data_IF_812301214995
#
_entry.id   IF_812301214995
#
_cell.length_a   1.000
_cell.length_b   1.000
_cell.length_c   1.000
_cell.angle_alpha   90.00
_cell.angle_beta   90.00
_cell.angle_gamma   90.00
#
_symmetry.space_group_name_H-M   'P 1'
#
loop_
_entity.id
_entity.type
_entity.pdbx_description
1 polymer ?
#
# COMPACT_ATOMS: atom_id res chain seq x y z
N UNK A 1 20.25 7.37 25.09
CA UNK A 1 19.68 6.15 24.75
C UNK A 1 18.32 6.50 24.28
N UNK A 2 17.34 6.99 23.81
CA UNK A 2 16.08 6.58 23.18
C UNK A 2 15.49 5.32 23.74
N UNK A 3 14.43 5.22 24.29
CA UNK A 3 13.79 4.07 24.26
C UNK A 3 12.76 3.81 22.93
N UNK A 4 12.93 2.71 22.64
CA UNK A 4 11.75 2.45 21.47
C UNK A 4 10.55 2.68 21.90
N UNK A 5 9.80 2.74 21.11
CA UNK A 5 8.24 2.94 21.49
C UNK A 5 7.63 2.23 22.10
N UNK A 6 7.04 2.17 23.11
CA UNK A 6 6.61 1.26 23.46
C UNK A 6 5.56 0.30 23.10
N UNK A 7 5.83 -0.97 22.34
CA UNK A 7 5.13 -1.93 22.11
C UNK A 7 3.78 -2.19 23.09
N UNK A 8 2.99 -1.68 23.20
CA UNK A 8 1.71 -2.23 24.05
C UNK A 8 1.25 -3.71 23.63
N UNK A 9 2.34 -4.64 24.07
CA UNK A 9 1.65 -6.06 24.33
C UNK A 9 0.90 -5.94 25.15
N UNK A 10 -0.77 -6.41 24.84
CA UNK A 10 -1.17 -7.25 25.41
C UNK A 10 -1.44 -8.35 25.39
N UNK A 11 -0.52 -9.14 26.10
CA UNK A 11 -0.41 -10.60 26.06
C UNK A 11 -0.28 -11.94 25.01
N UNK A 12 0.60 -12.58 24.99
CA UNK A 12 1.06 -14.06 23.89
C UNK A 12 1.66 -13.43 22.55
N UNK A 13 2.58 -12.90 22.67
CA UNK A 13 3.61 -12.81 21.63
C UNK A 13 3.57 -12.54 20.21
N UNK A 14 1.99 -11.88 20.18
CA UNK A 14 1.40 -11.32 18.88
C UNK A 14 1.78 -9.54 18.43
N UNK A 15 2.53 -9.69 17.34
CA UNK A 15 2.53 -8.36 16.90
C UNK A 15 0.92 -7.76 16.47
N UNK A 16 0.93 -6.52 16.76
CA UNK A 16 -0.63 -5.47 16.45
C UNK A 16 -0.63 -5.25 15.13
N UNK A 17 0.58 -5.15 14.03
CA UNK A 17 0.03 -5.66 12.96
C UNK A 17 0.07 -7.26 12.33
N UNK A 18 -0.45 -6.44 11.44
CA UNK A 18 -0.84 -8.16 10.24
C UNK A 18 0.71 -8.31 9.70
N UNK A 19 1.96 -7.45 9.91
CA UNK A 19 3.03 -7.70 9.50
C UNK A 19 3.88 -6.94 10.06
N UNK A 20 4.91 -7.70 10.18
CA UNK A 20 6.42 -6.81 11.44
C UNK A 20 6.60 -5.77 10.65
N UNK A 21 7.31 -4.47 10.96
CA UNK A 21 6.62 -3.42 10.47
C UNK A 21 8.76 -3.22 10.56
N UNK A 22 9.02 -4.00 11.36
CA UNK A 22 10.94 -4.68 11.43
C UNK A 22 11.31 -5.09 10.43
N UNK A 23 10.30 -6.00 9.55
CA UNK A 23 11.16 -6.80 8.24
C UNK A 23 11.31 -6.06 7.31
N UNK A 24 12.32 -6.22 5.91
CA UNK A 24 12.80 -5.70 5.14
C UNK A 24 11.55 -5.82 4.31
N UNK A 25 11.32 -4.33 3.46
CA UNK A 25 10.42 -4.38 2.70
C UNK A 25 10.71 -5.70 1.28
N UNK A 26 9.96 -6.42 0.88
CA UNK A 26 9.67 -6.71 -0.36
C UNK A 26 9.66 -8.28 0.20
N UNK A 27 10.11 -8.64 1.14
CA UNK A 27 9.98 -9.81 1.99
C UNK A 27 8.50 -10.86 1.78
N UNK A 28 7.83 -9.95 2.02
CA UNK A 28 6.11 -10.40 2.20
C UNK A 28 5.41 -9.48 1.58
N UNK A 29 4.73 -9.57 0.43
CA UNK A 29 3.68 -8.27 0.19
C UNK A 29 2.83 -7.66 1.38
N UNK A 30 2.29 -6.45 1.09
CA UNK A 30 1.79 -5.71 2.66
C UNK A 30 -0.02 -6.02 2.18
N UNK A 31 -1.14 -6.39 2.99
CA UNK A 31 -2.15 -6.95 2.86
C UNK A 31 -3.19 -5.83 3.12
N UNK A 32 -4.21 -5.59 2.42
CA UNK A 32 -5.43 -4.62 2.38
C UNK A 32 -6.34 -4.98 2.08
N UNK A 33 -7.02 -4.64 3.33
CA UNK A 33 -8.56 -4.46 3.56
C UNK A 33 -10.00 -3.72 2.47
N UNK A 34 -10.95 -5.17 1.68
CA UNK A 34 -10.96 -4.23 0.64
C UNK A 34 -12.06 -3.24 0.96
N UNK A 35 -12.32 -2.91 2.30
CA UNK A 35 -13.41 -0.99 2.57
C UNK A 35 -12.16 -0.54 2.69
N UNK A 36 -11.33 -0.20 2.47
CA UNK A 36 -9.86 0.55 2.19
C UNK A 36 -9.48 0.74 0.73
N UNK A 37 -9.40 -0.14 -0.07
CA UNK A 37 -8.46 -0.51 -0.87
C UNK A 37 -9.71 -1.09 -2.53
N UNK A 38 -9.75 -0.25 -3.14
CA UNK A 38 -10.73 -0.34 -4.44
C UNK A 38 -9.69 -1.57 -4.94
N UNK A 39 -8.55 -1.48 -4.97
CA UNK A 39 -7.44 -2.84 -5.86
C UNK A 39 -7.52 -4.19 -5.07
N UNK A 40 -8.38 -4.38 -3.59
CA UNK A 40 -8.46 -5.53 -3.31
C UNK A 40 -9.64 -6.00 -3.55
N UNK A 41 -9.87 -7.30 -4.90
CA UNK A 41 -11.07 -7.61 -4.91
C UNK A 41 -11.65 -8.75 -4.29
N UNK A 42 -13.42 -8.50 -4.22
CA UNK A 42 -13.98 -9.92 -3.29
C UNK A 42 -14.60 -10.97 -4.32
N UNK A 43 -14.07 -11.56 -4.28
CA UNK A 43 -14.14 -12.90 -4.79
C UNK A 43 -15.66 -13.88 -4.22
N UNK A 44 -16.73 -14.26 -4.41
CA UNK A 44 -17.65 -14.68 -4.13
C UNK A 44 -18.41 -16.10 -5.41
N UNK A 45 -18.73 -17.32 -4.49
CA UNK A 45 -19.17 -18.31 -5.70
C UNK A 45 -20.40 -17.50 -6.69
N UNK A 46 -20.35 -17.50 -8.09
CA UNK A 46 -21.16 -17.19 -9.22
C UNK A 46 -22.49 -17.96 -8.51
N UNK A 47 -23.57 -17.43 -8.65
CA UNK A 47 -24.85 -17.71 -8.30
C UNK A 47 -25.08 -18.79 -9.79
N UNK A 48 -26.07 -19.79 -9.37
CA UNK A 48 -26.48 -20.24 -10.38
C UNK A 48 -27.15 -19.97 -11.57
N UNK A 49 -26.91 -20.47 -12.61
CA UNK A 49 -27.66 -19.94 -14.31
C UNK A 49 -26.68 -18.98 -14.67
N UNK A 50 -25.77 -18.41 -14.13
CA UNK A 50 -24.98 -18.13 -14.94
C UNK A 50 -23.72 -19.26 -15.33
N UNK A 51 -23.39 -19.25 -16.69
CA UNK A 51 -21.96 -19.79 -17.62
C UNK A 51 -20.92 -19.07 -16.79
N UNK A 52 -20.19 -19.47 -15.34
CA UNK A 52 -19.01 -18.79 -14.97
C UNK A 52 -17.68 -18.55 -16.06
N UNK A 53 -17.24 -17.16 -15.97
CA UNK A 53 -15.92 -18.37 -17.36
C UNK A 53 -15.08 -19.29 -16.15
N UNK A 54 -14.03 -19.53 -16.72
CA UNK A 54 -13.32 -20.51 -16.54
C UNK A 54 -12.49 -20.63 -15.22
N UNK A 55 -12.47 -21.88 -14.58
CA UNK A 55 -12.05 -21.49 -12.92
C UNK A 55 -10.78 -20.21 -12.83
N UNK A 56 -10.76 -19.70 -11.82
CA UNK A 56 -9.38 -18.90 -11.51
C UNK A 56 -8.66 -19.94 -10.43
N UNK A 57 -7.48 -20.39 -11.68
CA UNK A 57 -6.50 -20.56 -9.98
C UNK A 57 -5.02 -19.32 -10.15
N UNK A 58 -4.80 -18.88 -9.31
CA UNK A 58 -4.07 -17.88 -8.73
C UNK A 58 -2.38 -18.37 -9.25
N UNK A 59 -2.31 -19.68 -9.20
CA UNK A 59 -1.22 -20.15 -9.65
C UNK A 59 -0.91 -19.27 -10.94
N UNK A 60 -1.98 -19.47 -11.98
CA UNK A 60 -2.00 -19.29 -13.64
C UNK A 60 -1.29 -17.85 -13.84
N UNK A 61 -1.47 -16.89 -12.66
CA UNK A 61 -1.61 -15.60 -13.11
C UNK A 61 -0.49 -14.95 -12.69
N UNK A 62 0.76 -15.37 -11.41
CA UNK A 62 1.97 -14.75 -11.45
C UNK A 62 2.65 -16.01 -10.61
N UNK A 63 3.90 -15.53 -10.31
CA UNK A 63 5.02 -16.53 -10.34
C UNK A 63 5.25 -16.64 -8.48
N UNK A 64 4.73 -15.52 -7.84
CA UNK A 64 4.54 -15.03 -6.55
C UNK A 64 3.41 -15.35 -6.05
N UNK A 65 2.91 -15.82 -5.19
CA UNK A 65 1.51 -16.03 -4.40
C UNK A 65 1.84 -15.89 -3.02
N UNK A 66 1.40 -15.00 -1.98
CA UNK A 66 1.19 -15.11 -0.81
C UNK A 66 -0.32 -15.08 -0.21
N UNK A 67 -0.92 -15.99 0.54
CA UNK A 67 -1.67 -16.78 0.96
C UNK A 67 -2.09 -16.80 2.47
N UNK A 68 -3.11 -15.72 3.22
CA UNK A 68 -3.23 -15.98 4.14
C UNK A 68 -4.90 -16.42 4.71
N UNK A 69 -5.07 -17.23 5.78
CA UNK A 69 -6.51 -17.69 6.29
C UNK A 69 -6.21 -17.38 7.04
N UNK A 70 -7.75 -16.33 7.34
CA UNK A 70 -8.29 -16.04 9.12
C UNK A 70 -9.88 -16.16 9.02
N UNK A 71 -10.58 -15.77 9.94
CA UNK A 71 -11.67 -16.42 10.10
C UNK A 71 -13.17 -15.36 9.30
N UNK A 72 -12.20 -14.74 8.53
CA UNK A 72 -13.26 -14.15 7.82
C UNK A 72 -12.81 -14.34 6.29
N UNK A 73 -12.46 -15.63 6.00
CA UNK A 73 -11.78 -16.16 5.18
C UNK A 73 -10.41 -15.94 4.24
N UNK A 74 -10.14 -16.32 3.19
CA UNK A 74 -8.50 -16.28 2.25
C UNK A 74 -8.38 -15.09 1.60
N UNK A 75 -7.13 -14.45 1.86
CA UNK A 75 -6.54 -13.69 1.19
C UNK A 75 -5.64 -13.79 0.53
N UNK A 76 -5.16 -13.67 -0.84
CA UNK A 76 -4.43 -13.79 -2.04
C UNK A 76 -3.76 -12.91 -2.52
N UNK A 77 -2.40 -12.66 -2.34
CA UNK A 77 -2.06 -11.69 -3.23
C UNK A 77 -1.11 -12.10 -4.35
N UNK A 78 -1.11 -11.96 -5.67
CA UNK A 78 -0.30 -12.48 -6.35
C UNK A 78 -0.26 -10.94 -6.94
N UNK A 79 1.67 -11.47 -7.59
CA UNK A 79 2.60 -10.58 -7.84
C UNK A 79 3.10 -11.10 -8.87
N UNK A 80 2.94 -10.38 -10.05
CA UNK A 80 3.51 -10.27 -10.91
C UNK A 80 4.16 -9.47 -11.46
N UNK A 81 4.95 -9.59 -12.82
CA UNK A 81 6.02 -8.39 -13.53
C UNK A 81 5.02 -7.33 -13.85
N UNK A 82 3.54 -7.22 -13.65
CA UNK A 82 2.88 -5.85 -14.26
C UNK A 82 1.95 -5.09 -12.42
N UNK A 83 2.76 -5.96 -11.79
CA UNK A 83 1.80 -5.13 -10.53
C UNK A 83 1.65 -6.68 -9.58
N UNK A 84 0.89 -5.80 -8.48
CA UNK A 84 0.24 -6.79 -7.22
C UNK A 84 -1.08 -7.08 -7.52
N UNK A 85 -2.16 -8.29 -7.42
CA UNK A 85 -3.08 -8.06 -7.63
C UNK A 85 -3.95 -8.92 -6.40
N UNK A 86 -4.44 -8.25 -4.96
CA UNK A 86 -5.16 -8.73 -4.00
C UNK A 86 -6.33 -9.10 -4.41
N UNK A 87 -6.82 -10.47 -4.00
CA UNK A 87 -8.23 -10.77 -3.59
C UNK A 87 -8.51 -11.35 -2.34
N UNK A 88 -10.16 -10.90 -1.85
CA UNK A 88 -10.20 -11.72 -0.55
C UNK A 88 -11.19 -12.90 -1.18
N UNK A 89 -11.23 -13.98 -0.92
CA UNK A 89 -11.88 -15.40 -1.25
C UNK A 89 -12.54 -15.85 0.40
N UNK A 90 -14.37 -15.68 -0.08
CA UNK A 90 -15.15 -15.75 1.08
C UNK A 90 -15.44 -17.37 1.10
N UNK A 91 -15.58 -18.03 0.33
CA UNK A 91 -15.75 -19.75 -0.68
C UNK A 91 -14.39 -20.16 -0.97
N UNK A 92 -13.96 -21.23 -0.86
CA UNK A 92 -13.32 -21.86 -1.65
C UNK A 92 -13.28 -21.90 -3.31
N UNK A 93 -15.02 -22.28 -3.11
CA UNK A 93 -15.74 -22.47 -4.41
C UNK A 93 -15.61 -21.63 -5.31
N UNK A 94 -15.42 -20.35 -4.58
CA UNK A 94 -15.47 -18.90 -5.22
C UNK A 94 -14.04 -18.87 -6.34
N UNK A 95 -13.57 -19.65 -6.34
CA UNK A 95 -11.90 -20.18 -7.41
C UNK A 95 -12.92 -20.97 -8.59
N UNK A 96 -13.93 -21.81 -8.15
CA UNK A 96 -13.36 -22.56 -9.26
C UNK A 96 -15.28 -21.86 -10.42
N UNK A 97 -15.93 -21.22 -9.60
CA UNK A 97 -16.87 -20.74 -10.28
C UNK A 97 -16.99 -19.00 -9.92
N UNK A 98 -15.70 -17.78 -10.34
CA UNK A 98 -15.78 -16.71 -9.77
C UNK A 98 -16.83 -15.76 -10.18
N UNK A 99 -17.49 -14.74 -9.35
CA UNK A 99 -17.72 -13.84 -9.11
C UNK A 99 -17.55 -12.61 -8.28
N UNK A 100 -17.17 -11.75 -8.82
CA UNK A 100 -16.61 -10.09 -8.27
C UNK A 100 -17.63 -9.43 -7.54
N UNK A 101 -17.81 -10.11 -6.38
CA UNK A 101 -18.45 -9.00 -5.60
C UNK A 101 -18.06 -7.16 -5.64
N UNK A 102 -18.94 -6.50 -6.15
CA UNK A 102 -18.35 -4.94 -5.90
C UNK A 102 -19.85 -3.84 -5.20
N UNK A 103 -19.07 -3.41 -3.89
CA UNK A 103 -19.74 -2.30 -3.28
C UNK A 103 -20.02 -1.32 -3.76
N UNK A 104 -21.68 -1.03 -3.91
CA UNK A 104 -21.65 0.29 -4.44
C UNK A 104 -21.13 1.73 -3.29
N UNK A 105 -20.02 2.18 -3.09
CA UNK A 105 -19.04 2.93 -2.60
C UNK A 105 -18.40 4.21 -3.10
N UNK A 106 -18.27 5.02 -2.59
CA UNK A 106 -17.64 6.38 -3.69
C UNK A 106 -16.20 5.65 -4.06
N UNK A 107 -16.24 4.39 -4.05
CA UNK A 107 -14.68 3.88 -4.91
C UNK A 107 -15.15 2.76 -5.96
N UNK A 108 -16.65 2.80 -6.28
CA UNK A 108 -17.15 1.89 -6.98
C UNK A 108 -16.48 1.94 -8.39
N UNK A 109 -16.28 2.97 -9.22
CA UNK A 109 -15.88 3.01 -10.43
C UNK A 109 -14.53 2.56 -10.60
N UNK A 110 -13.69 2.74 -9.59
CA UNK A 110 -11.99 1.94 -9.47
C UNK A 110 -11.97 0.78 -9.24
N UNK A 111 -13.04 -0.01 -8.66
CA UNK A 111 -13.45 -1.33 -8.42
C UNK A 111 -13.94 -2.26 -9.72
N UNK A 112 -14.45 -1.22 -10.63
CA UNK A 112 -15.07 -1.58 -11.86
C UNK A 112 -13.99 -1.86 -12.71
N UNK A 113 -12.55 -0.73 -12.47
CA UNK A 113 -11.86 -1.09 -13.50
C UNK A 113 -11.18 -2.00 -13.42
N UNK A 114 -10.42 -1.95 -12.09
CA UNK A 114 -10.07 -3.43 -11.53
C UNK A 114 -10.43 -5.02 -11.74
N UNK A 115 -12.04 -4.91 -11.63
CA UNK A 115 -12.54 -6.08 -11.81
C UNK A 115 -12.61 -6.56 -13.43
N UNK A 116 -12.46 -5.35 -14.32
CA UNK A 116 -12.56 -5.49 -15.25
C UNK A 116 -11.36 -6.06 -16.07
N UNK A 117 -10.47 -5.87 -15.73
CA UNK A 117 -9.01 -5.51 -15.76
C UNK A 117 -8.58 -7.54 -15.21
N UNK A 118 -9.33 -8.14 -13.88
CA UNK A 118 -9.34 -9.48 -13.79
C UNK A 118 -9.67 -10.35 -14.61
N UNK A 119 -11.35 -9.73 -15.35
CA UNK A 119 -11.95 -10.34 -16.00
C UNK A 119 -10.95 -10.79 -17.40
N UNK A 120 -10.08 -9.87 -17.96
CA UNK A 120 -10.12 -9.73 -19.21
C UNK A 120 -7.79 -11.10 -18.76
N UNK A 121 -7.89 -10.92 -17.56
CA UNK A 121 -6.76 -11.79 -16.93
C UNK A 121 -6.97 -12.98 -17.14
N UNK A 122 -8.27 -13.15 -16.18
CA UNK A 122 -8.82 -14.54 -16.62
C UNK A 122 -8.97 -15.23 -17.79
N UNK A 123 -9.55 -14.29 -19.12
CA UNK A 123 -9.82 -14.55 -20.64
C UNK A 123 -8.34 -14.44 -20.98
N UNK A 124 -7.16 -14.48 -20.14
CA UNK A 124 -6.00 -15.01 -21.12
C UNK A 124 -5.17 -13.75 -21.50
N UNK A 125 -5.90 -12.55 -21.33
CA UNK A 125 -5.02 -11.36 -21.84
C UNK A 125 -4.12 -10.69 -21.11
N UNK A 126 -3.30 -10.50 -21.42
CA UNK A 126 -1.55 -10.05 -20.78
C UNK A 126 -2.24 -8.71 -20.45
N UNK A 127 -2.35 -8.23 -19.28
CA UNK A 127 -2.58 -6.57 -18.86
C UNK A 127 -2.25 -6.21 -17.27
N UNK A 128 -1.91 -5.46 -17.02
CA UNK A 128 -1.39 -4.77 -15.59
C UNK A 128 -2.51 -4.81 -14.44
N UNK A 129 -2.01 -5.76 -13.54
CA UNK A 129 -3.67 -5.56 -12.73
C UNK A 129 -3.96 -4.20 -11.94
N UNK A 130 -2.94 -3.37 -12.27
CA UNK A 130 -3.61 -2.08 -10.90
C UNK A 130 -4.20 -1.19 -12.23
N UNK A 131 -5.03 0.02 -12.32
CA UNK A 131 -5.41 0.83 -13.27
C UNK A 131 -4.69 1.92 -13.46
N UNK A 132 -4.83 2.56 -14.55
CA UNK A 132 -4.26 4.06 -13.82
C UNK A 132 -4.07 4.85 -12.98
N UNK A 133 -4.97 5.31 -12.65
CA UNK A 133 -6.06 6.20 -11.42
C UNK A 133 -5.03 5.65 -10.48
N UNK A 134 -4.65 3.92 -9.89
CA UNK A 134 -4.45 3.79 -8.61
C UNK A 134 -2.42 3.57 -8.91
N UNK A 135 -1.61 3.80 -9.89
CA UNK A 135 -0.54 4.15 -9.93
C UNK A 135 0.26 5.09 -9.80
N UNK A 136 1.17 4.98 -9.28
CA UNK A 136 2.12 5.88 -9.11
C UNK A 136 3.13 6.50 -9.99
N UNK A 137 2.86 7.72 -10.41
CA UNK A 137 3.95 8.52 -11.72
C UNK A 137 5.26 8.26 -10.91
N UNK A 138 6.46 7.99 -11.66
CA UNK A 138 8.10 8.70 -10.86
C UNK A 138 7.80 10.00 -10.27
N UNK A 139 7.29 10.56 -10.43
CA UNK A 139 7.31 11.93 -9.40
C UNK A 139 6.99 11.66 -8.15
N UNK A 140 5.81 11.23 -8.51
CA UNK A 140 4.88 10.89 -6.88
C UNK A 140 5.81 9.99 -6.31
N UNK A 141 6.33 8.79 -6.54
CA UNK A 141 7.35 8.12 -6.22
C UNK A 141 8.74 8.98 -5.29
N UNK A 142 9.37 9.59 -5.93
CA UNK A 142 10.19 10.45 -5.33
C UNK A 142 9.75 11.37 -4.49
N UNK A 143 8.81 11.76 -4.16
CA UNK A 143 8.46 12.86 -3.39
C UNK A 143 7.66 11.65 -2.65
N UNK A 144 7.12 10.77 -1.98
CA UNK A 144 6.73 9.30 -1.20
C UNK A 144 8.32 9.32 -0.54
N UNK A 145 9.35 9.09 -1.37
CA UNK A 145 10.32 8.23 -1.00
C UNK A 145 10.88 9.80 -0.09
N UNK A 146 11.00 10.66 -0.86
CA UNK A 146 11.38 12.05 0.08
C UNK A 146 11.01 12.14 1.61
N UNK A 147 9.22 11.98 1.51
CA UNK A 147 8.45 12.34 2.80
C UNK A 147 9.09 10.86 3.64
N UNK A 148 9.23 10.03 3.32
CA UNK A 148 9.79 8.64 4.53
C UNK A 148 11.06 8.89 4.83
N UNK A 149 11.93 9.45 3.88
CA UNK A 149 13.48 9.76 4.55
C UNK A 149 13.32 11.00 5.45
N UNK A 150 11.98 12.09 5.17
CA UNK A 150 12.09 12.76 6.29
C UNK A 150 11.40 12.51 7.58
N UNK A 151 10.56 11.46 7.66
CA UNK A 151 10.22 10.78 8.83
C UNK A 151 11.34 10.12 9.35
N UNK A 152 12.14 9.02 8.46
CA UNK A 152 13.06 8.70 9.34
C UNK A 152 13.93 9.51 10.60
N UNK A 153 14.60 10.72 9.61
CA UNK A 153 15.08 11.50 10.29
C UNK A 153 14.94 12.18 11.36
N UNK A 154 13.22 12.39 11.38
CA UNK A 154 12.57 13.11 12.54
C UNK A 154 12.02 12.03 14.03
N UNK A 155 12.36 10.65 13.34
CA UNK A 155 11.11 10.18 14.19
C UNK A 155 13.02 9.12 15.16
N UNK A 156 14.30 9.54 14.45
CA UNK A 156 15.18 9.23 15.18
C UNK A 156 15.71 10.54 16.17
N UNK A 157 14.78 11.36 16.27
CA UNK A 157 15.18 12.90 17.14
C UNK A 157 15.55 13.89 16.20
N UNK A 158 16.09 13.84 15.26
CA UNK A 158 16.36 14.84 14.06
C UNK A 158 15.41 16.34 13.66
N UNK A 159 15.84 17.50 13.81
CA UNK A 159 14.94 18.37 13.63
C UNK A 159 15.37 18.77 11.72
N UNK A 160 14.67 19.94 11.81
CA UNK A 160 14.79 20.50 9.97
C UNK A 160 16.01 21.34 9.61
N UNK A 161 17.39 20.95 10.42
CA UNK A 161 18.49 21.26 10.17
C UNK A 161 18.88 19.91 9.13
N UNK A 162 18.91 19.17 10.16
CA UNK A 162 19.06 17.30 9.76
C UNK A 162 18.85 17.04 8.52
N UNK A 163 17.17 17.37 8.25
CA UNK A 163 16.55 17.13 7.07
C UNK A 163 16.65 18.00 6.33
N UNK A 164 17.03 19.30 6.24
CA UNK A 164 17.73 19.97 5.15
C UNK A 164 18.99 19.31 4.32
N UNK A 165 20.00 19.23 5.62
CA UNK A 165 21.28 18.39 5.59
C UNK A 165 21.05 16.85 4.12
N UNK A 166 20.31 16.37 5.04
CA UNK A 166 20.20 14.88 4.76
C UNK A 166 19.39 14.44 3.73
N UNK A 167 18.44 14.78 3.68
CA UNK A 167 16.73 14.97 2.75
C UNK A 167 16.86 15.98 1.77
N UNK A 168 17.07 17.24 1.87
CA UNK A 168 17.65 18.01 0.68
C UNK A 168 18.77 18.32 0.11
N UNK A 169 19.63 17.54 0.95
CA UNK A 169 21.11 18.24 0.15
C UNK A 169 21.26 19.63 0.07
N UNK A 170 21.15 20.52 1.31
CA UNK A 170 21.02 21.73 0.95
C UNK A 170 22.26 22.49 2.04
N UNK A 171 22.97 23.05 1.02
CA UNK A 171 24.26 24.12 1.88
C UNK A 171 24.17 24.65 2.99
N UNK A 172 22.46 25.40 3.22
CA UNK A 172 21.84 26.28 3.94
C UNK A 172 22.28 25.33 5.33
N UNK A 173 21.68 24.29 5.24
CA UNK A 173 22.21 23.57 6.93
C UNK A 173 23.67 23.95 7.63
N UNK A 174 24.24 24.28 6.49
CA UNK A 174 26.14 24.88 7.36
C UNK A 174 25.95 26.20 7.77
N UNK A 175 24.43 27.16 7.63
CA UNK A 175 24.61 28.31 7.86
C UNK A 175 24.65 28.71 9.47
N UNK A 176 25.35 30.10 9.94
CA UNK A 176 25.14 30.17 11.23
C UNK A 176 23.86 30.38 11.62
N UNK A 177 23.56 30.17 12.92
CA UNK A 177 21.83 30.23 13.73
C UNK A 177 21.43 31.17 13.17
N UNK A 178 21.41 32.90 12.84
CA UNK A 178 20.70 33.70 12.57
C UNK A 178 20.33 33.12 11.03
N UNK A 179 21.33 33.08 10.33
CA UNK A 179 21.25 32.73 8.56
C UNK A 179 20.00 31.86 8.44
N UNK A 180 20.63 30.87 9.56
CA UNK A 180 19.45 29.60 9.22
C UNK A 180 18.14 29.76 9.30
N UNK A 181 18.00 30.74 10.75
CA UNK A 181 16.58 30.56 11.03
C UNK A 181 14.84 31.26 9.85
N UNK A 182 16.21 32.33 8.70
CA UNK A 182 15.40 32.70 8.03
C UNK A 182 15.71 31.83 6.38
N UNK A 183 16.36 30.85 6.34
CA UNK A 183 16.80 30.33 5.32
C UNK A 183 15.38 29.81 4.77
N UNK A 184 15.42 29.81 2.80
CA UNK A 184 14.17 29.02 3.24
C UNK A 184 14.35 27.28 2.80
N UNK A 185 15.83 26.56 2.88
CA UNK A 185 15.89 25.69 3.35
C UNK A 185 15.30 25.21 4.88
N UNK A 186 15.13 25.88 5.71
CA UNK A 186 14.37 25.31 7.30
C UNK A 186 13.26 25.60 6.54
N UNK A 187 12.24 26.77 5.58
CA UNK A 187 10.44 26.45 5.72
C UNK A 187 10.61 25.23 4.91
N UNK A 188 11.52 24.69 4.04
CA UNK A 188 11.06 23.60 3.24
C UNK A 188 11.21 22.58 4.01
N UNK A 189 11.78 22.29 5.05
CA UNK A 189 12.27 21.38 6.17
C UNK A 189 11.29 20.60 6.90
N UNK A 190 10.63 22.12 7.46
CA UNK A 190 9.53 22.22 8.46
C UNK A 190 8.30 21.52 7.47
N UNK A 191 8.40 22.14 6.31
CA UNK A 191 6.84 21.43 6.03
C UNK A 191 7.14 19.84 4.99
N UNK A 192 8.33 19.54 5.20
CA UNK A 192 8.43 18.20 4.79
C UNK A 192 8.15 17.04 6.09
N UNK A 193 8.74 17.59 7.16
CA UNK A 193 8.54 16.82 8.26
C UNK A 193 7.11 16.85 9.02
N UNK A 194 6.41 17.73 8.62
CA UNK A 194 5.18 18.15 8.93
C UNK A 194 4.12 17.10 7.59
N UNK A 195 4.33 17.26 6.19
CA UNK A 195 3.80 16.03 5.44
C UNK A 195 3.96 14.75 5.98
N UNK A 196 5.65 14.41 6.06
CA UNK A 196 5.66 13.22 6.30
C UNK A 196 4.93 12.54 7.78
N UNK A 197 5.00 13.18 8.85
CA UNK A 197 3.26 12.32 9.95
C UNK A 197 2.64 12.49 9.18
N UNK A 198 2.28 13.85 8.27
CA UNK A 198 0.73 13.20 7.95
C UNK A 198 0.90 12.24 6.94
N UNK A 199 1.52 11.70 6.29
CA UNK A 199 0.96 10.61 5.61
C UNK A 199 1.44 9.34 5.94
N UNK A 200 2.45 9.65 7.28
CA UNK A 200 2.65 8.35 7.87
C UNK A 200 1.72 8.04 8.64
N UNK A 201 1.12 8.93 9.53
CA UNK A 201 -0.14 8.68 10.64
C UNK A 201 -1.34 7.82 9.97
N UNK A 202 -1.83 8.29 8.98
CA UNK A 202 -2.95 7.70 8.09
C UNK A 202 -3.03 8.59 6.64
N UNK A 203 -2.31 9.29 5.95
CA UNK A 203 -2.19 10.03 4.74
C UNK A 203 -2.01 8.83 3.80
N UNK A 204 -1.29 7.76 4.24
CA UNK A 204 -1.08 7.00 2.97
C UNK A 204 -2.56 6.21 2.49
N UNK A 205 -3.64 6.19 3.15
CA UNK A 205 -4.49 5.44 2.71
C UNK A 205 -5.27 6.32 1.56
N UNK A 206 -5.08 7.10 1.40
CA UNK A 206 -5.27 8.29 0.00
C UNK A 206 -4.71 7.25 -0.96
N UNK A 207 -3.54 7.23 -0.87
CA UNK A 207 -2.81 6.39 -2.08
C UNK A 207 -3.02 4.93 -2.20
N UNK A 208 -3.75 4.58 -1.87
CA UNK A 208 -4.86 3.21 -1.90
C UNK A 208 -6.06 3.56 -2.90
N UNK A 209 -6.45 4.61 -2.86
CA UNK A 209 -7.81 5.30 -3.31
C UNK A 209 -7.40 6.25 -4.54
N UNK A 210 -6.28 6.17 -5.28
CA UNK A 210 -5.58 6.77 -6.30
C UNK A 210 -5.42 8.45 -5.88
N UNK A 211 -5.07 8.60 -4.91
CA UNK A 211 -5.16 9.86 -4.05
C UNK A 211 -6.11 11.13 -4.75
#
# INVERSE_FOLDING_TARGET
MPRPPASVSLDDGGYVFAHDPASPVGLEPAMWLPEVSPATLILELAPSGFEAASSFDPRAFGPALVERTDADGRELVIVDGSGELHIRVQDDQATQRPAVLLPLDSMFELRIDVALRFARRLSGRRINFLPAALRLTSFQKRRLIQLLHAFDVHDAGGGPRDVAAEVLTSDHAQLPSVEWKDSHARRKANRLIHDSITLVERGYLKLLRGL
#
